data_IF_570633739119
#
_entry.id   IF_570633739119
#
_cell.length_a   1.000
_cell.length_b   1.000
_cell.length_c   1.000
_cell.angle_alpha   90.00
_cell.angle_beta   90.00
_cell.angle_gamma   90.00
#
_symmetry.space_group_name_H-M   'P 1'
#
loop_
_entity.id
_entity.type
_entity.pdbx_description
1 polymer ?
#
# COMPACT_ATOMS: atom_id res chain seq x y z
N UNK A 1 -5.22 9.39 42.03
CA UNK A 1 -4.41 9.13 40.86
C UNK A 1 -2.97 9.89 41.56
N UNK A 2 -1.49 9.42 41.51
CA UNK A 2 -0.80 9.90 41.79
C UNK A 2 -0.40 11.32 41.21
N UNK A 3 0.43 12.45 41.83
CA UNK A 3 0.33 13.74 40.83
C UNK A 3 1.37 13.59 39.95
N UNK A 4 1.95 12.72 39.93
CA UNK A 4 3.02 12.70 38.44
C UNK A 4 2.45 12.23 37.15
N UNK A 5 0.77 11.10 37.15
CA UNK A 5 0.18 11.04 36.20
C UNK A 5 -0.12 12.05 35.57
N UNK A 6 -0.45 13.18 36.33
CA UNK A 6 -1.34 14.28 35.77
C UNK A 6 -0.23 15.19 35.04
N UNK A 7 0.81 14.81 35.26
CA UNK A 7 1.72 15.91 34.38
C UNK A 7 1.94 14.85 33.09
N UNK A 8 1.49 15.61 32.15
CA UNK A 8 1.80 15.23 30.00
C UNK A 8 2.94 15.21 30.09
N UNK A 9 4.01 15.81 30.73
CA UNK A 9 5.48 15.62 30.31
C UNK A 9 5.46 14.61 30.49
N UNK A 10 5.94 14.18 32.21
CA UNK A 10 6.60 12.92 32.64
C UNK A 10 5.94 11.70 32.29
N UNK A 11 4.53 11.78 32.44
CA UNK A 11 4.12 10.87 31.16
C UNK A 11 4.43 10.50 30.09
N UNK A 12 4.70 11.15 29.38
CA UNK A 12 5.12 11.07 28.03
C UNK A 12 6.42 10.54 27.98
N UNK A 13 7.51 11.19 28.68
CA UNK A 13 8.77 10.55 28.93
C UNK A 13 8.64 9.00 29.35
N UNK A 14 7.59 9.16 30.44
CA UNK A 14 7.89 7.42 30.92
C UNK A 14 7.29 6.33 29.61
N UNK A 15 6.26 6.88 28.90
CA UNK A 15 5.83 6.50 27.63
C UNK A 15 6.96 6.33 26.89
N UNK A 16 7.76 6.71 26.29
CA UNK A 16 8.95 7.10 25.24
C UNK A 16 10.09 5.82 25.78
N UNK A 17 9.31 5.41 26.40
CA UNK A 17 10.55 4.01 27.72
C UNK A 17 9.96 2.56 27.04
N UNK A 18 8.37 2.90 26.67
CA UNK A 18 7.73 1.77 26.59
C UNK A 18 8.33 1.02 25.18
N UNK A 19 7.74 -0.55 25.27
CA UNK A 19 8.25 -1.14 23.56
C UNK A 19 6.38 -0.38 22.92
N UNK A 20 6.85 -0.68 21.53
CA UNK A 20 5.72 -0.45 20.91
C UNK A 20 4.15 -1.19 21.26
N UNK A 21 4.45 -2.59 21.64
CA UNK A 21 3.47 -3.40 21.68
C UNK A 21 2.98 -3.13 22.76
N UNK A 22 3.46 -2.56 24.18
CA UNK A 22 2.72 -1.58 25.18
C UNK A 22 1.95 -0.49 25.22
N UNK A 23 2.60 0.40 24.28
CA UNK A 23 2.27 1.61 23.93
C UNK A 23 0.99 1.20 22.87
N UNK A 24 0.78 -0.18 22.28
CA UNK A 24 -0.44 -0.15 21.22
C UNK A 24 -1.55 -0.81 21.53
N UNK A 25 -0.80 -1.77 23.08
CA UNK A 25 -1.30 -2.67 24.02
C UNK A 25 -1.97 -2.34 24.94
N UNK A 26 -1.32 -2.69 26.27
CA UNK A 26 -1.32 -2.58 28.19
C UNK A 26 -1.89 -1.15 28.44
N UNK A 27 -0.80 -0.76 27.90
CA UNK A 27 -1.12 0.72 28.60
C UNK A 27 -2.16 1.79 28.32
N UNK A 28 -2.22 1.28 27.36
CA UNK A 28 -4.13 2.11 26.80
C UNK A 28 -4.99 1.89 28.19
N UNK A 29 -4.90 0.69 28.56
CA UNK A 29 -5.93 0.07 29.28
C UNK A 29 -5.80 -0.07 30.57
N UNK A 30 -5.01 1.02 30.70
CA UNK A 30 -4.40 1.25 32.45
C UNK A 30 -5.40 3.09 32.90
N UNK A 31 -5.45 3.38 32.35
CA UNK A 31 -6.63 4.69 32.52
C UNK A 31 -6.46 5.69 31.05
N UNK A 32 -7.65 6.69 31.20
CA UNK A 32 -7.34 7.93 29.90
C UNK A 32 -6.37 8.35 29.81
N UNK A 33 -5.37 8.84 30.73
CA UNK A 33 -4.30 9.16 30.84
C UNK A 33 -3.14 8.81 29.99
N UNK A 34 -2.93 7.40 30.08
CA UNK A 34 -1.90 6.53 30.30
C UNK A 34 -2.50 6.05 28.60
N UNK A 35 -3.89 6.25 28.03
CA UNK A 35 -4.18 5.69 26.61
C UNK A 35 -4.01 6.71 25.61
N UNK A 36 -4.14 8.28 26.55
CA UNK A 36 -3.97 9.26 25.33
C UNK A 36 -2.30 9.65 25.55
N UNK A 37 -1.27 9.43 26.05
CA UNK A 37 0.48 9.18 25.77
C UNK A 37 0.85 8.11 25.01
N UNK A 38 0.76 7.08 24.90
CA UNK A 38 0.70 6.06 24.78
C UNK A 38 0.05 6.24 23.05
N UNK A 39 -0.99 6.77 22.67
CA UNK A 39 -1.44 7.40 21.10
C UNK A 39 -0.36 8.47 21.13
N UNK A 40 -0.30 9.30 21.51
CA UNK A 40 0.68 10.56 20.88
C UNK A 40 2.15 9.77 20.94
N UNK A 41 2.57 8.95 21.82
CA UNK A 41 3.63 8.51 21.36
C UNK A 41 4.30 7.74 19.96
N UNK A 42 2.48 6.96 19.44
CA UNK A 42 2.62 6.18 18.37
C UNK A 42 2.25 7.24 17.03
N UNK A 43 1.80 8.08 17.34
CA UNK A 43 1.45 9.10 16.78
C UNK A 43 2.60 9.82 16.16
N UNK A 44 3.76 10.16 17.35
CA UNK A 44 5.04 10.48 16.93
C UNK A 44 5.90 9.82 16.05
N UNK A 45 5.49 8.65 16.17
CA UNK A 45 6.42 7.54 15.41
C UNK A 45 6.34 7.26 14.08
N UNK A 46 4.48 7.61 13.99
CA UNK A 46 4.01 7.53 13.22
C UNK A 46 4.38 8.98 11.60
N UNK A 47 3.77 9.91 12.39
CA UNK A 47 4.45 11.36 11.62
C UNK A 47 6.30 11.57 11.06
N UNK A 48 7.06 10.83 12.27
CA UNK A 48 8.61 10.56 11.87
C UNK A 48 8.79 10.13 11.28
N UNK A 49 8.22 8.59 11.20
CA UNK A 49 8.72 7.68 10.27
C UNK A 49 8.34 7.05 8.65
N UNK A 50 6.50 7.55 9.00
CA UNK A 50 5.62 7.74 7.97
C UNK A 50 5.56 6.61 6.82
N UNK A 51 6.51 5.40 6.90
CA UNK A 51 6.21 4.25 6.48
C UNK A 51 5.54 3.20 7.26
N UNK A 52 4.81 2.44 6.85
CA UNK A 52 3.86 1.34 7.74
C UNK A 52 3.55 -0.44 7.27
N UNK A 53 4.84 -0.35 6.03
CA UNK A 53 4.86 -1.27 5.60
C UNK A 53 6.07 -1.15 4.57
N UNK A 54 7.15 -2.44 4.52
CA UNK A 54 8.38 -2.43 3.85
C UNK A 54 8.67 -3.85 3.61
N UNK A 55 9.24 -4.03 2.36
CA UNK A 55 9.80 -5.64 2.13
C UNK A 55 10.72 -5.23 0.72
N UNK A 56 11.94 -5.76 1.17
CA UNK A 56 12.87 -5.65 -0.29
C UNK A 56 13.65 -7.42 -0.30
N UNK A 57 12.81 -7.95 -0.86
CA UNK A 57 13.62 -9.42 -1.48
C UNK A 57 15.00 -8.75 -2.38
N UNK A 58 16.11 -8.95 -1.95
CA UNK A 58 17.55 -9.31 -2.61
C UNK A 58 17.67 -10.43 -2.56
N UNK A 59 17.50 -11.38 -3.28
CA UNK A 59 17.69 -12.67 -3.29
C UNK A 59 19.53 -12.82 -3.43
N UNK A 60 20.42 -13.11 -2.60
CA UNK A 60 21.63 -13.14 -2.59
C UNK A 60 22.50 -14.36 -3.88
N UNK A 61 20.87 -15.51 -4.65
CA UNK A 61 21.21 -16.13 -5.73
C UNK A 61 20.26 -15.72 -6.56
N UNK A 62 20.58 -14.49 -7.63
CA UNK A 62 20.10 -14.21 -8.47
C UNK A 62 18.73 -14.28 -8.93
N UNK A 63 18.63 -13.01 -9.66
CA UNK A 63 17.80 -12.62 -10.82
C UNK A 63 16.51 -11.73 -10.47
N UNK A 64 15.88 -11.87 -9.49
CA UNK A 64 14.87 -10.66 -9.34
C UNK A 64 15.02 -9.91 -8.00
N UNK A 65 14.72 -8.62 -8.42
CA UNK A 65 14.74 -7.64 -7.22
C UNK A 65 13.25 -7.18 -7.44
N UNK A 66 12.69 -7.38 -6.03
CA UNK A 66 11.12 -7.29 -5.75
C UNK A 66 11.44 -5.99 -4.65
N UNK A 67 10.64 -5.30 -4.34
CA UNK A 67 10.20 -4.15 -3.11
C UNK A 67 8.78 -4.01 -2.84
N UNK A 68 8.16 -3.62 -2.27
CA UNK A 68 6.96 -3.31 -1.51
C UNK A 68 7.07 -1.84 -0.55
N UNK A 69 6.76 -0.92 -0.33
CA UNK A 69 6.25 0.25 0.43
C UNK A 69 5.18 0.42 0.72
N UNK A 70 4.72 0.83 2.05
CA UNK A 70 3.42 1.09 2.58
C UNK A 70 4.01 2.83 3.03
N UNK A 71 3.58 3.64 2.45
CA UNK A 71 3.34 4.72 3.46
C UNK A 71 2.39 5.35 3.56
N UNK A 72 2.05 6.19 5.08
CA UNK A 72 1.05 7.30 5.30
C UNK A 72 1.44 8.65 5.49
N UNK A 73 0.72 9.33 4.78
CA UNK A 73 0.86 10.71 5.29
C UNK A 73 -0.49 11.83 5.50
N UNK A 74 -0.68 12.68 6.17
CA UNK A 74 -1.34 13.96 6.25
C UNK A 74 -1.17 14.68 5.04
N UNK A 75 -2.49 14.72 4.27
CA UNK A 75 -2.96 15.50 3.39
C UNK A 75 -2.80 14.95 2.25
N UNK A 76 -3.44 15.31 0.80
CA UNK A 76 -3.67 14.68 -0.29
C UNK A 76 -2.27 14.22 -1.22
N UNK A 77 -1.72 13.80 -1.65
CA UNK A 77 -1.45 14.57 -2.94
C UNK A 77 -1.58 14.60 -4.25
N UNK A 78 -1.26 15.64 -4.91
CA UNK A 78 -1.69 15.93 -6.09
C UNK A 78 -1.04 15.21 -7.60
N UNK A 79 0.05 14.03 -7.22
CA UNK A 79 0.82 14.19 -8.29
C UNK A 79 0.23 12.70 -8.41
N UNK A 80 -0.59 11.75 -8.05
CA UNK A 80 -0.93 10.32 -8.91
C UNK A 80 -2.51 9.99 -8.27
N UNK A 81 -3.03 9.07 -9.12
CA UNK A 81 -4.22 8.46 -8.43
C UNK A 81 -5.32 9.79 -8.29
N UNK A 82 -5.59 10.77 -9.05
CA UNK A 82 -6.52 11.86 -8.33
C UNK A 82 -7.86 11.93 -8.69
N UNK A 83 -7.91 11.01 -10.07
CA UNK A 83 -9.17 11.01 -10.61
C UNK A 83 -9.35 9.70 -11.27
N UNK A 84 -10.24 8.83 -12.07
CA UNK A 84 -10.56 7.71 -12.71
C UNK A 84 -9.36 8.25 -14.15
N UNK A 85 -9.92 9.48 -14.69
CA UNK A 85 -8.28 9.78 -15.61
C UNK A 85 -7.00 9.77 -15.21
N UNK A 86 -6.76 10.17 -14.07
CA UNK A 86 -5.42 10.01 -13.72
C UNK A 86 -4.72 8.69 -13.52
N UNK A 87 -5.94 7.73 -12.63
CA UNK A 87 -5.45 5.97 -12.58
C UNK A 87 -5.27 5.75 -13.74
N UNK A 88 -5.72 6.01 -14.88
CA UNK A 88 -5.91 5.33 -16.14
C UNK A 88 -4.03 6.15 -16.69
N UNK A 89 -4.06 7.51 -16.54
CA UNK A 89 -2.64 7.85 -17.26
C UNK A 89 -1.27 7.04 -16.26
N UNK A 90 -1.52 7.17 -14.85
CA UNK A 90 -0.74 6.50 -13.87
C UNK A 90 -0.78 4.77 -14.39
N UNK A 91 -1.37 3.73 -14.93
CA UNK A 91 -0.98 2.38 -15.63
C UNK A 91 -0.40 2.62 -16.59
N UNK A 92 -0.69 3.49 -17.48
CA UNK A 92 0.38 3.53 -18.75
C UNK A 92 1.14 4.35 -18.52
N UNK A 93 1.46 4.98 -17.28
CA UNK A 93 2.90 5.44 -17.08
C UNK A 93 3.98 4.68 -16.30
N UNK A 94 3.00 3.62 -15.40
CA UNK A 94 3.72 2.39 -14.55
C UNK A 94 4.64 1.15 -15.71
N UNK A 95 3.47 1.15 -17.04
CA UNK A 95 3.65 0.14 -17.83
C UNK A 95 4.59 1.01 -18.68
N UNK A 96 5.07 2.39 -19.37
CA UNK A 96 6.09 2.64 -19.65
C UNK A 96 7.37 2.51 -18.56
N UNK A 97 7.50 3.00 -17.87
CA UNK A 97 8.46 2.96 -16.71
C UNK A 97 8.88 2.02 -17.03
N UNK A 98 11.08 2.33 -16.98
CA UNK A 98 11.92 1.38 -17.03
C UNK A 98 12.59 1.66 -16.29
N UNK A 99 12.86 3.04 -15.01
CA UNK A 99 13.75 3.16 -14.22
C UNK A 99 13.55 2.05 -12.94
N UNK A 100 14.84 1.65 -12.55
CA UNK A 100 14.90 0.77 -11.82
C UNK A 100 14.83 1.64 -10.17
N UNK A 101 14.77 0.72 -9.13
CA UNK A 101 14.29 1.10 -7.64
C UNK A 101 14.09 2.36 -7.34
N UNK A 102 15.33 3.68 -7.66
CA UNK A 102 15.65 4.65 -6.64
C UNK A 102 15.44 5.90 -7.86
N UNK A 103 15.05 5.76 -8.96
CA UNK A 103 15.14 7.03 -10.22
C UNK A 103 13.65 7.71 -10.22
N UNK A 104 12.46 6.71 -9.85
CA UNK A 104 11.03 7.60 -10.06
C UNK A 104 9.87 7.68 -9.12
N UNK A 105 9.64 8.83 -8.71
CA UNK A 105 8.46 8.67 -7.46
C UNK A 105 6.94 8.96 -8.31
N UNK A 106 7.02 9.39 -9.36
CA UNK A 106 6.08 9.91 -10.43
C UNK A 106 6.30 9.94 -11.93
N UNK A 107 5.44 10.66 -12.59
CA UNK A 107 5.76 10.70 -13.80
C UNK A 107 6.38 11.59 -14.71
N UNK A 108 6.85 12.78 -13.26
CA UNK A 108 7.38 13.92 -14.09
C UNK A 108 8.86 13.53 -13.56
N UNK A 109 9.05 12.64 -12.71
CA UNK A 109 10.57 12.56 -12.46
C UNK A 109 10.95 11.00 -13.54
N UNK A 110 9.78 10.23 -13.93
CA UNK A 110 10.56 9.53 -14.73
C UNK A 110 10.99 9.70 -16.10
N UNK A 111 12.54 9.81 -16.34
CA UNK A 111 13.01 9.83 -17.86
C UNK A 111 12.68 9.09 -19.10
N UNK A 112 12.00 7.97 -18.77
CA UNK A 112 11.00 7.47 -19.77
C UNK A 112 9.81 7.95 -19.88
N UNK A 113 9.63 8.64 -19.47
CA UNK A 113 7.95 9.05 -19.36
C UNK A 113 7.57 9.51 -20.65
N UNK A 114 8.32 10.03 -21.53
CA UNK A 114 7.97 10.36 -23.10
C UNK A 114 8.32 9.54 -24.39
N UNK A 115 8.58 8.20 -23.59
CA UNK A 115 9.10 6.89 -24.75
C UNK A 115 8.19 6.40 -24.70
N UNK A 116 7.99 5.76 -25.97
CA UNK A 116 6.87 4.78 -26.58
C UNK A 116 6.58 3.47 -25.58
N UNK A 117 5.85 3.14 -25.72
CA UNK A 117 5.27 2.06 -24.65
C UNK A 117 5.82 0.72 -25.35
N UNK A 118 6.61 -0.26 -25.24
CA UNK A 118 7.19 -1.60 -25.80
C UNK A 118 6.94 -2.41 -24.82
N UNK A 119 6.09 -3.38 -25.02
CA UNK A 119 6.27 -5.03 -24.24
C UNK A 119 6.64 -6.07 -25.67
N UNK A 120 6.90 -7.28 -25.21
CA UNK A 120 6.83 -8.51 -25.91
C UNK A 120 5.81 -9.12 -26.19
N UNK A 121 5.51 -9.44 -27.03
CA UNK A 121 4.03 -9.80 -27.79
C UNK A 121 3.95 -10.92 -28.69
N UNK A 122 3.45 -12.33 -28.80
CA UNK A 122 3.46 -13.07 -29.94
C UNK A 122 2.60 -11.44 -30.73
N UNK A 123 3.14 -11.84 -32.45
CA UNK A 123 2.51 -11.27 -33.12
C UNK A 123 2.00 -11.93 -34.81
N UNK A 124 0.73 -11.77 -34.19
CA UNK A 124 -0.17 -12.77 -35.32
C UNK A 124 0.36 -12.70 -36.70
N UNK A 125 0.90 -11.50 -37.34
CA UNK A 125 1.48 -11.74 -38.81
C UNK A 125 2.66 -11.84 -39.00
N UNK A 126 3.80 -12.25 -37.90
CA UNK A 126 4.74 -12.59 -38.02
C UNK A 126 5.21 -13.85 -37.57
N UNK A 127 4.08 -14.62 -36.53
CA UNK A 127 3.71 -15.56 -35.98
C UNK A 127 4.84 -15.90 -34.84
N UNK A 128 5.79 -15.05 -34.67
CA UNK A 128 6.88 -14.72 -33.64
C UNK A 128 6.78 -13.68 -32.84
N UNK A 129 7.75 -14.44 -31.85
CA UNK A 129 7.55 -12.74 -30.18
C UNK A 129 8.38 -12.25 -30.48
N UNK A 130 7.72 -10.65 -30.76
CA UNK A 130 8.46 -9.67 -31.25
C UNK A 130 8.37 -8.55 -30.41
N UNK A 131 9.34 -6.94 -30.16
CA UNK A 131 8.85 -5.94 -29.25
C UNK A 131 8.01 -5.19 -30.14
N UNK A 132 6.62 -4.94 -29.50
CA UNK A 132 5.46 -4.17 -30.19
C UNK A 132 5.58 -2.74 -29.33
N UNK A 133 5.36 -1.71 -30.31
CA UNK A 133 4.98 -0.47 -29.91
C UNK A 133 3.51 -0.46 -29.63
N UNK A 134 3.42 0.19 -28.56
CA UNK A 134 1.20 -0.01 -28.09
C UNK A 134 1.22 1.22 -28.71
N UNK A 135 -0.53 1.25 -29.24
CA UNK A 135 -0.82 2.75 -29.29
C UNK A 135 -1.69 2.75 -27.76
N UNK A 136 -1.01 4.12 -27.50
CA UNK A 136 -1.19 4.33 -26.07
C UNK A 136 -2.77 5.06 -25.78
N UNK A 137 -3.57 5.66 -27.55
CA UNK A 137 -4.56 6.14 -27.13
C UNK A 137 -5.71 5.04 -27.28
N UNK A 138 -5.33 4.13 -27.86
CA UNK A 138 -5.65 2.81 -27.91
C UNK A 138 -6.06 2.06 -26.57
N UNK A 139 -4.84 1.73 -26.55
CA UNK A 139 -4.73 1.29 -24.31
C UNK A 139 -5.68 2.36 -23.49
N UNK A 140 -5.23 3.48 -23.69
CA UNK A 140 -6.24 4.55 -22.60
C UNK A 140 -7.64 4.43 -22.58
N UNK A 141 -8.50 4.02 -24.17
CA UNK A 141 -9.84 4.06 -24.37
C UNK A 141 -10.19 2.49 -23.58
N UNK A 142 -9.55 0.96 -23.39
CA UNK A 142 -9.75 -0.08 -23.12
C UNK A 142 -9.50 0.37 -21.80
N UNK A 143 -8.68 0.68 -21.18
CA UNK A 143 -8.91 1.13 -19.54
C UNK A 143 -9.60 1.61 -18.73
N UNK A 144 -10.26 3.14 -20.00
CA UNK A 144 -11.41 3.88 -19.55
C UNK A 144 -12.71 3.18 -19.30
N UNK A 145 -13.00 2.17 -20.70
CA UNK A 145 -14.28 1.20 -20.62
C UNK A 145 -14.11 -0.34 -19.81
N UNK A 146 -13.21 -0.83 -19.70
CA UNK A 146 -12.96 -2.04 -18.77
C UNK A 146 -12.40 -1.64 -17.33
N UNK A 147 -11.16 -0.80 -17.15
CA UNK A 147 -10.31 -0.88 -15.87
C UNK A 147 -9.07 -1.58 -16.20
N UNK A 148 -8.90 -2.43 -17.26
CA UNK A 148 -7.92 -3.38 -17.95
C UNK A 148 -7.97 -3.56 -19.38
N UNK A 149 -6.77 -3.68 -19.44
CA UNK A 149 -6.26 -3.83 -21.12
C UNK A 149 -4.93 -5.03 -20.90
N UNK A 150 -4.85 -5.98 -21.83
CA UNK A 150 -3.63 -6.98 -22.42
C UNK A 150 -3.09 -5.79 -23.23
N UNK A 151 -2.08 -5.61 -23.41
CA UNK A 151 -1.04 -5.20 -24.79
C UNK A 151 -0.35 -5.84 -25.62
N UNK A 152 -1.48 -7.09 -25.76
CA UNK A 152 -0.82 -7.95 -26.61
C UNK A 152 -2.03 -8.32 -27.77
N UNK A 153 -1.46 -8.68 -29.28
CA UNK A 153 -2.63 -9.32 -30.18
C UNK A 153 -3.41 -10.13 -30.00
N UNK A 154 -3.59 -10.98 -28.77
CA UNK A 154 -4.08 -12.24 -28.63
C UNK A 154 -5.05 -11.73 -26.98
N UNK A 155 -6.04 -11.48 -26.30
CA UNK A 155 -6.75 -11.50 -25.47
C UNK A 155 -6.57 -13.09 -24.75
N UNK A 156 -5.94 -12.73 -23.69
CA UNK A 156 -5.71 -14.06 -22.74
C UNK A 156 -7.37 -15.08 -22.73
N UNK A 157 -8.30 -14.43 -23.06
CA UNK A 157 -9.32 -15.24 -22.83
C UNK A 157 -9.65 -15.61 -23.97
N UNK A 158 -9.66 -15.50 -25.50
CA UNK A 158 -9.11 -16.31 -26.32
C UNK A 158 -8.43 -17.04 -26.20
N UNK A 159 -6.98 -17.54 -25.40
CA UNK A 159 -6.02 -18.83 -25.66
C UNK A 159 -7.03 -20.11 -24.88
N UNK A 160 -7.83 -20.46 -26.02
CA UNK A 160 -8.46 -21.60 -25.33
C UNK A 160 -7.66 -22.74 -25.55
N UNK A 161 -6.53 -22.67 -26.09
CA UNK A 161 -5.89 -24.18 -26.19
C UNK A 161 -4.31 -23.77 -26.38
N UNK A 162 -3.68 -24.06 -25.23
CA UNK A 162 -2.15 -24.99 -25.63
C UNK A 162 -1.02 -24.94 -23.84
N UNK A 163 -1.05 -26.01 -23.51
CA UNK A 163 -0.16 -26.52 -22.43
C UNK A 163 0.96 -25.33 -22.34
N UNK A 164 1.56 -25.24 -20.85
CA UNK A 164 2.43 -25.09 -20.14
C UNK A 164 3.23 -24.15 -20.50
N UNK A 165 3.32 -23.39 -21.95
CA UNK A 165 3.97 -22.26 -22.33
C UNK A 165 3.51 -20.94 -21.20
N UNK A 166 4.09 -20.58 -20.12
CA UNK A 166 4.17 -18.95 -19.81
C UNK A 166 3.47 -17.81 -20.70
N UNK A 167 2.28 -17.54 -20.40
CA UNK A 167 1.84 -16.36 -21.51
C UNK A 167 2.42 -15.25 -21.08
N UNK A 168 3.34 -14.53 -21.62
CA UNK A 168 3.91 -13.68 -21.29
C UNK A 168 2.33 -11.97 -21.09
N UNK A 169 1.95 -12.07 -19.59
CA UNK A 169 1.43 -11.29 -18.92
C UNK A 169 1.22 -9.48 -19.13
N UNK A 170 0.82 -9.56 -20.39
CA UNK A 170 1.23 -7.78 -20.65
C UNK A 170 -0.30 -7.04 -20.48
N UNK A 171 -0.52 -7.06 -19.11
CA UNK A 171 -1.35 -6.67 -18.43
C UNK A 171 -1.28 -5.08 -17.87
N UNK A 172 -2.38 -4.31 -18.02
CA UNK A 172 -2.28 -3.01 -17.27
C UNK A 172 -4.15 -2.82 -16.78
N UNK A 173 -4.02 -2.80 -15.77
CA UNK A 173 -4.86 -2.24 -14.76
C UNK A 173 -5.01 -1.06 -13.80
N UNK A 174 -6.22 -0.60 -14.02
CA UNK A 174 -6.50 0.51 -13.12
C UNK A 174 -8.06 0.89 -12.41
N UNK A 175 -8.53 1.43 -11.39
CA UNK A 175 -9.20 1.48 -10.91
C UNK A 175 -9.40 2.88 -10.31
N UNK A 176 -10.55 3.30 -10.07
CA UNK A 176 -10.68 4.47 -9.23
C UNK A 176 -12.28 4.48 -8.42
N UNK A 177 -12.73 4.52 -6.90
CA UNK A 177 -13.64 4.09 -6.67
C UNK A 177 -13.81 4.45 -5.27
N UNK A 178 -14.99 5.01 -5.10
CA UNK A 178 -15.46 5.94 -3.73
C UNK A 178 -16.46 4.91 -2.66
N UNK A 179 -15.65 4.74 -1.79
CA UNK A 179 -16.43 4.04 -0.83
C UNK A 179 -17.07 4.85 0.46
N UNK A 180 -17.89 4.31 1.23
CA UNK A 180 -18.43 4.69 2.48
C UNK A 180 -18.68 3.69 3.23
N UNK A 181 -17.29 3.83 4.40
CA UNK A 181 -16.88 2.76 4.54
C UNK A 181 -16.51 3.34 6.24
N UNK A 182 -16.09 2.50 7.08
CA UNK A 182 -15.55 2.73 8.26
C UNK A 182 -14.19 2.17 8.51
N UNK A 183 -13.52 3.06 9.97
CA UNK A 183 -11.81 2.47 9.82
C UNK A 183 -11.73 1.47 9.56
N UNK A 184 -12.52 -0.46 10.54
CA UNK A 184 -11.94 -0.80 10.53
C UNK A 184 -12.47 -1.97 9.14
N UNK A 185 -12.94 -1.35 8.09
CA UNK A 185 -13.12 -1.74 6.54
C UNK A 185 -12.17 -1.00 5.95
N UNK A 186 -11.43 -0.09 6.11
CA UNK A 186 -10.44 0.51 5.90
C UNK A 186 -8.96 -0.54 5.84
N UNK A 187 -8.54 -0.30 7.54
CA UNK A 187 -7.99 -0.95 7.97
C UNK A 187 -8.14 -2.66 7.29
N UNK A 188 -8.61 -3.50 7.18
CA UNK A 188 -8.90 -4.68 6.13
C UNK A 188 -8.72 -4.54 4.69
N UNK A 189 -9.36 -3.40 4.13
CA UNK A 189 -8.67 -3.22 2.79
C UNK A 189 -7.28 -2.74 2.48
N UNK A 190 -6.40 -2.06 3.70
CA UNK A 190 -5.14 -1.82 3.65
C UNK A 190 -4.51 -3.26 3.77
N UNK A 191 -5.08 -3.93 4.65
CA UNK A 191 -4.03 -5.14 5.23
C UNK A 191 -4.13 -6.01 3.91
N UNK A 192 -5.28 -6.23 3.08
CA UNK A 192 -5.47 -7.11 2.30
C UNK A 192 -4.01 -6.50 0.96
N UNK A 193 -4.08 -5.15 0.61
CA UNK A 193 -2.78 -4.74 -0.14
C UNK A 193 -1.64 -5.15 0.42
N UNK A 194 -1.23 -5.43 1.64
CA UNK A 194 0.07 -5.53 1.92
C UNK A 194 0.47 -7.00 1.72
N UNK A 195 -0.74 -7.97 2.07
CA UNK A 195 -0.97 -9.32 2.03
C UNK A 195 -0.48 -10.26 0.35
N UNK A 196 -1.13 -9.05 -0.24
CA UNK A 196 -1.18 -9.11 -1.88
C UNK A 196 -0.16 -8.42 -3.29
N UNK A 197 0.79 -7.96 -1.88
CA UNK A 197 2.26 -7.62 -2.56
C UNK A 197 3.35 -8.38 -1.89
N UNK A 198 3.37 -9.06 -0.96
CA UNK A 198 3.99 -10.02 -0.15
C UNK A 198 4.00 -11.22 -0.73
N UNK A 199 3.94 -11.12 -2.24
CA UNK A 199 3.49 -12.62 -2.73
C UNK A 199 4.06 -13.64 -2.11
N UNK A 200 3.39 -15.01 -1.73
CA UNK A 200 3.77 -16.14 -1.55
C UNK A 200 4.75 -16.53 -2.01
N UNK A 201 6.37 -16.52 -1.03
CA UNK A 201 7.33 -17.36 -1.15
C UNK A 201 6.26 -18.66 -0.39
N UNK A 202 6.06 -19.71 -0.72
CA UNK A 202 5.80 -20.37 -0.09
C UNK A 202 6.73 -21.12 0.93
N UNK A 203 6.28 -21.37 2.08
CA UNK A 203 6.72 -22.22 3.02
C UNK A 203 5.78 -21.86 4.29
N UNK A 204 4.63 -22.57 4.70
CA UNK A 204 4.10 -23.28 5.35
C UNK A 204 3.07 -21.50 6.21
N UNK A 205 2.31 -21.47 5.78
CA UNK A 205 0.69 -20.58 6.66
C UNK A 205 1.16 -20.05 7.72
N UNK A 206 2.54 -19.13 7.54
CA UNK A 206 2.96 -18.87 9.19
C UNK A 206 2.54 -17.38 9.02
N UNK A 207 2.52 -16.55 9.95
CA UNK A 207 1.86 -15.53 10.40
C UNK A 207 3.63 -14.51 9.92
N UNK A 208 3.53 -13.66 8.23
CA UNK A 208 4.10 -12.91 8.26
C UNK A 208 5.05 -12.08 9.06
N UNK A 209 5.90 -12.02 9.67
CA UNK A 209 6.28 -11.10 10.81
C UNK A 209 6.66 -9.57 10.28
N UNK A 210 6.88 -8.43 10.60
CA UNK A 210 7.21 -7.64 10.58
C UNK A 210 8.27 -7.41 10.21
N UNK A 211 8.62 -6.50 9.25
CA UNK A 211 10.39 -6.28 8.53
C UNK A 211 11.19 -5.91 9.41
N UNK A 212 12.56 -6.45 9.57
CA UNK A 212 13.11 -6.06 10.31
C UNK A 212 13.81 -4.95 10.68
N UNK A 213 13.61 -3.79 9.85
CA UNK A 213 13.47 -1.98 9.79
C UNK A 213 12.92 -1.36 10.27
N UNK A 214 11.25 -2.27 9.97
CA UNK A 214 10.23 -0.80 10.59
C UNK A 214 10.44 -1.31 12.40
N UNK A 215 10.66 -2.91 12.48
CA UNK A 215 10.39 -3.08 14.36
C UNK A 215 11.96 -1.92 14.60
N UNK A 216 12.81 -1.52 14.50
CA UNK A 216 13.79 -1.14 14.76
C UNK A 216 13.37 0.35 14.36
N UNK A 217 12.15 1.21 13.61
CA UNK A 217 11.87 2.27 13.71
C UNK A 217 10.66 2.49 14.60
N UNK A 218 10.05 1.75 14.97
CA UNK A 218 8.73 2.07 15.93
C UNK A 218 9.34 1.08 17.28
N UNK A 219 10.75 1.00 17.49
CA UNK A 219 11.03 0.34 18.74
C UNK A 219 10.03 -1.09 19.32
N UNK A 220 9.88 -2.09 17.87
CA UNK A 220 9.29 -3.32 18.19
C UNK A 220 10.26 -4.39 19.08
N UNK A 221 9.80 -5.08 20.08
CA UNK A 221 10.30 -5.69 20.72
C UNK A 221 10.16 -6.93 21.03
N UNK A 222 9.36 -7.63 20.52
CA UNK A 222 8.83 -8.86 20.13
C UNK A 222 7.77 -9.48 19.17
N UNK A 223 7.94 -10.48 18.76
CA UNK A 223 7.47 -10.81 17.71
C UNK A 223 6.03 -10.42 17.74
N UNK A 224 5.53 -9.46 16.53
CA UNK A 224 4.56 -9.09 15.88
C UNK A 224 4.45 -9.56 14.31
N UNK A 225 3.05 -9.74 14.13
CA UNK A 225 3.02 -9.82 12.74
C UNK A 225 2.44 -8.53 12.03
N UNK A 226 3.12 -8.56 10.73
CA UNK A 226 2.36 -7.39 9.88
C UNK A 226 0.92 -6.55 10.22
N UNK A 227 0.29 -7.66 10.59
CA UNK A 227 -1.23 -7.52 10.10
C UNK A 227 -1.40 -6.94 11.64
N UNK A 228 -0.73 -7.14 12.90
CA UNK A 228 -1.11 -6.46 14.02
C UNK A 228 -0.41 -4.92 14.35
N UNK A 229 0.33 -5.04 13.80
CA UNK A 229 1.19 -3.85 13.28
C UNK A 229 0.11 -2.76 12.76
N UNK A 230 -0.15 -2.80 11.62
CA UNK A 230 -1.09 -1.95 10.75
C UNK A 230 -2.09 -1.93 11.30
N UNK A 231 -2.95 -2.81 12.37
CA UNK A 231 -4.09 -2.90 13.19
C UNK A 231 -3.67 -1.37 14.30
N UNK A 232 -2.63 -1.20 15.24
CA UNK A 232 -1.75 -0.70 15.78
C UNK A 232 -1.62 0.83 15.04
N UNK A 233 -1.25 0.85 13.72
CA UNK A 233 -1.38 2.07 13.19
C UNK A 233 -2.59 3.08 12.88
N UNK A 234 -3.78 1.91 12.60
CA UNK A 234 -5.25 2.49 12.52
C UNK A 234 -5.78 3.17 14.00
N UNK A 235 -5.61 2.43 15.32
CA UNK A 235 -5.92 3.07 16.15
C UNK A 235 -5.60 4.47 16.53
N UNK A 236 -4.53 4.78 16.04
CA UNK A 236 -3.73 6.21 16.24
C UNK A 236 -4.97 7.24 15.15
N UNK A 237 -5.31 6.32 13.63
CA UNK A 237 -6.20 7.13 12.74
C UNK A 237 -7.49 7.68 13.35
N UNK A 238 -8.14 6.23 14.17
CA UNK A 238 -9.89 5.86 14.44
C UNK A 238 -10.00 6.39 15.60
N UNK A 239 -9.18 7.26 15.75
CA UNK A 239 -9.28 8.14 17.61
C UNK A 239 -8.77 9.90 17.60
N UNK A 240 -10.08 10.19 17.68
CA UNK A 240 -9.96 11.68 17.87
C UNK A 240 -9.13 12.40 19.38
N UNK A 241 -8.18 13.09 19.13
CA UNK A 241 -7.19 14.03 19.73
C UNK A 241 -8.58 14.37 20.93
N UNK A 242 -9.24 14.78 20.75
CA UNK A 242 -10.40 15.82 21.93
C UNK A 242 -11.76 15.02 22.15
N UNK A 243 -12.25 14.19 21.94
CA UNK A 243 -14.03 13.82 22.83
C UNK A 243 -13.36 13.00 23.60
N UNK A 244 -13.67 13.91 24.86
CA UNK A 244 -14.48 12.92 26.57
C UNK A 244 -15.17 11.77 25.61
N UNK A 245 -14.84 10.56 26.00
CA UNK A 245 -16.28 9.47 25.87
C UNK A 245 -17.39 9.87 26.77
N UNK A 246 -18.03 10.78 25.97
CA UNK A 246 -19.31 10.79 27.42
C UNK A 246 -20.04 9.31 26.31
N UNK A 247 -20.07 8.80 27.04
CA UNK A 247 -21.03 7.59 27.87
C UNK A 247 -20.36 6.30 28.36
N UNK A 248 -20.23 6.40 29.77
CA UNK A 248 -20.29 4.90 30.93
C UNK A 248 -20.79 4.48 30.32
N UNK A 249 -20.53 3.18 29.39
CA UNK A 249 -21.94 1.80 29.95
C UNK A 249 -21.03 0.84 28.46
N UNK A 250 -21.07 1.04 27.18
CA UNK A 250 -20.81 0.14 26.41
C UNK A 250 -18.56 -0.44 26.32
N UNK A 251 -18.72 -1.31 25.88
CA UNK A 251 -17.61 -2.14 25.37
C UNK A 251 -16.67 -1.55 25.01
N UNK A 252 -15.31 -1.65 24.94
CA UNK A 252 -14.47 -1.22 24.22
C UNK A 252 -14.67 -1.65 22.60
N UNK A 253 -14.98 -2.94 22.84
CA UNK A 253 -15.25 -3.62 21.93
C UNK A 253 -16.19 -3.16 21.01
N UNK A 254 -17.35 -2.48 21.23
CA UNK A 254 -18.11 -1.76 21.16
C UNK A 254 -18.42 -0.84 20.16
N UNK A 255 -17.44 0.11 20.81
CA UNK A 255 -16.63 1.53 20.08
C UNK A 255 -15.91 1.79 19.22
N UNK A 256 -15.23 0.54 19.26
CA UNK A 256 -14.17 0.04 18.06
C UNK A 256 -15.02 0.38 16.51
N UNK A 257 -16.63 -0.70 16.91
CA UNK A 257 -17.12 -1.02 15.85
C UNK A 257 -17.95 -0.01 15.34
N UNK A 258 -18.34 1.49 15.88
CA UNK A 258 -18.97 2.38 15.80
C UNK A 258 -18.55 3.24 15.36
N UNK A 259 -17.08 3.32 14.82
CA UNK A 259 -16.92 4.58 14.06
C UNK A 259 -17.65 5.12 12.66
N UNK A 260 -18.51 6.37 12.82
CA UNK A 260 -19.12 6.38 11.84
C UNK A 260 -18.29 6.33 10.19
N UNK A 261 -19.24 5.69 9.47
CA UNK A 261 -18.93 5.57 7.70
C UNK A 261 -18.28 7.32 7.31
N UNK A 262 -16.52 7.02 6.79
CA UNK A 262 -16.37 7.91 6.31
C UNK A 262 -16.06 7.77 4.83
N UNK A 263 -16.33 8.74 3.83
CA UNK A 263 -16.06 8.63 2.54
C UNK A 263 -14.45 8.30 2.02
N UNK A 264 -14.17 7.42 1.47
CA UNK A 264 -12.85 6.79 1.44
C UNK A 264 -13.05 6.52 -0.10
N UNK A 265 -11.52 7.14 -0.87
CA UNK A 265 -11.52 7.20 -2.22
C UNK A 265 -10.48 6.23 -2.46
N UNK A 266 -10.39 5.07 -3.03
CA UNK A 266 -9.56 4.29 -3.09
C UNK A 266 -8.89 4.44 -5.10
N UNK A 267 -7.82 4.85 -5.24
CA UNK A 267 -7.16 4.83 -6.72
C UNK A 267 -6.13 3.32 -6.76
N UNK A 268 -6.08 3.03 -7.69
CA UNK A 268 -5.34 1.99 -8.10
C UNK A 268 -4.95 2.07 -9.52
N UNK A 269 -3.28 1.81 -9.50
CA UNK A 269 -2.50 1.46 -10.93
C UNK A 269 -1.71 0.45 -10.60
N UNK A 270 -1.73 -0.82 -11.64
CA UNK A 270 -0.92 -1.42 -11.70
C UNK A 270 -0.59 -2.03 -13.40
N UNK A 271 0.53 -2.18 -13.33
CA UNK A 271 0.82 -2.92 -14.77
C UNK A 271 2.24 -4.18 -14.95
N UNK A 272 1.91 -5.00 -15.67
CA UNK A 272 2.56 -5.77 -15.62
C UNK A 272 3.08 -6.32 -17.03
N UNK A 273 4.56 -6.39 -17.70
CA UNK A 273 4.95 -6.42 -18.83
C UNK A 273 6.05 -7.30 -18.83
N UNK A 274 6.14 -8.32 -20.12
CA UNK A 274 7.71 -8.53 -20.41
C UNK A 274 8.25 -7.48 -21.18
N UNK A 275 9.65 -7.38 -21.00
CA UNK A 275 10.39 -6.70 -22.08
C UNK A 275 11.21 -8.25 -22.37
N UNK A 276 12.85 -7.52 -24.05
CA UNK A 276 13.38 -8.26 -24.23
C UNK A 276 14.34 -9.02 -23.65
N UNK A 277 14.47 -8.46 -22.39
CA UNK A 277 15.61 -8.81 -21.11
C UNK A 277 15.26 -9.19 -20.06
N UNK A 278 13.56 -9.50 -20.04
CA UNK A 278 13.11 -9.59 -18.38
C UNK A 278 11.57 -9.45 -18.39
N UNK A 279 11.13 -9.38 -16.86
CA UNK A 279 9.61 -8.62 -16.19
C UNK A 279 9.66 -7.34 -15.83
N UNK A 280 8.43 -6.93 -16.25
CA UNK A 280 8.40 -5.62 -15.16
C UNK A 280 6.94 -5.36 -14.92
N UNK A 281 7.04 -5.72 -13.33
CA UNK A 281 5.60 -5.52 -12.38
C UNK A 281 5.55 -4.21 -11.56
N UNK A 282 4.59 -3.49 -11.96
CA UNK A 282 4.71 -2.20 -10.91
C UNK A 282 2.99 -2.47 -10.27
N UNK A 283 2.69 -1.42 -9.19
CA UNK A 283 1.31 -1.64 -8.39
C UNK A 283 1.41 -0.34 -7.98
N UNK A 284 0.88 0.54 -7.78
CA UNK A 284 0.77 1.58 -7.21
C UNK A 284 -1.02 1.84 -6.30
N UNK A 285 -1.63 1.82 -4.91
CA UNK A 285 -2.88 1.83 -4.92
C UNK A 285 -2.78 3.40 -3.51
N UNK A 286 -3.46 3.71 -3.71
CA UNK A 286 -3.59 4.89 -2.96
C UNK A 286 -5.14 5.22 -1.74
N UNK A 287 -4.83 4.94 -0.96
CA UNK A 287 -6.53 5.19 0.11
C UNK A 287 -6.57 6.83 0.43
N UNK A 288 -7.51 7.50 0.12
CA UNK A 288 -7.45 9.07 0.66
C UNK A 288 -9.54 8.99 1.67
N UNK A 289 -8.96 9.49 3.03
CA UNK A 289 -10.04 9.26 4.18
C UNK A 289 -9.79 10.38 4.90
N UNK A 290 -10.68 10.81 5.62
CA UNK A 290 -10.47 11.58 6.77
C UNK A 290 -10.08 10.88 8.31
N UNK A 291 -9.57 10.68 8.73
CA UNK A 291 -8.96 10.81 10.56
C UNK A 291 -10.37 11.33 11.29
N UNK A 292 -9.97 10.48 12.16
CA UNK A 292 -11.43 10.85 13.49
C UNK A 292 -11.50 12.08 13.69
N UNK A 293 -10.34 12.93 14.04
CA UNK A 293 -9.95 14.29 14.18
C UNK A 293 -10.82 14.88 12.57
N UNK A 294 -10.84 15.02 11.33
CA UNK A 294 -11.16 15.23 10.15
C UNK A 294 -9.98 15.63 9.84
N UNK A 295 -8.90 14.62 9.79
CA UNK A 295 -7.52 15.22 9.19
C UNK A 295 -7.62 14.71 8.08
N UNK A 296 -7.59 14.94 6.59
CA UNK A 296 -7.15 14.57 5.45
C UNK A 296 -5.85 13.48 5.44
N UNK A 297 -6.15 11.75 5.30
CA UNK A 297 -5.01 11.00 5.91
C UNK A 297 -4.98 10.20 4.34
N UNK A 298 -3.50 10.31 3.75
CA UNK A 298 -3.40 9.77 2.60
C UNK A 298 -2.81 8.22 2.86
N UNK A 299 -2.67 6.87 2.75
CA UNK A 299 -2.07 5.30 2.48
C UNK A 299 -1.57 5.16 1.06
N UNK A 300 -0.45 5.03 0.84
CA UNK A 300 0.14 4.75 0.01
C UNK A 300 0.93 3.08 -0.14
N UNK A 301 0.63 2.24 -1.09
CA UNK A 301 0.95 1.39 -1.02
C UNK A 301 1.76 0.92 -3.06
N UNK A 302 2.58 0.87 -2.55
CA UNK A 302 3.98 0.56 -3.81
C UNK A 302 4.11 -0.50 -3.91
N UNK A 303 4.41 -0.99 -4.65
CA UNK A 303 5.30 -2.25 -5.50
C UNK A 303 5.82 -2.39 -6.65
N UNK A 304 7.34 -2.91 -6.73
CA UNK A 304 7.68 -3.13 -8.50
C UNK A 304 8.40 -4.41 -7.93
N UNK A 305 8.25 -4.97 -8.55
CA UNK A 305 9.45 -6.11 -8.82
C UNK A 305 9.65 -6.45 -10.36
N UNK A 306 11.04 -6.37 -10.60
CA UNK A 306 11.77 -6.80 -11.87
C UNK A 306 12.49 -7.81 -11.77
N UNK A 307 12.42 -8.83 -12.73
CA UNK A 307 13.47 -10.31 -12.80
C UNK A 307 14.09 -10.17 -14.64
N UNK A 308 15.34 -10.41 -14.46
CA UNK A 308 16.05 -10.73 -15.96
C UNK A 308 16.08 -12.39 -16.60
N UNK A 309 15.73 -12.09 -17.56
CA UNK A 309 15.79 -14.12 -18.21
C UNK A 309 17.15 -14.07 -17.82
#
# INVERSE_FOLDING_TARGET
MPEWVQSKKVLSTIMSFASFEDQAGKLRLVCRQFDAAALRQLQDKLDETKVIGFSRDGSECGSGDSWFKATVRRGWSDNCLTSKESAIDDALWLASCRCRFEYCSDKESCKSAGENLKCEGYSSKSKKEESQTIDKAWARQRLSEKGKVYLTDVDPDDLSWKGDYYSRSNGVECSFEEYEINHFELCRMVEKGFGSNMDQSMCDGGLVSLHRQLKKDYGVTKSITSRHFVRSIFLVLARAKLKPLANVGESAEKKARSTPSSKVTFGKAKSNLAVENGHYSRSKQIYRFFSADNEPMEICLESRSSYTY
#
